data_IF_002000870979
#
_entry.id   IF_002000870979
#
_cell.length_a   1.000
_cell.length_b   1.000
_cell.length_c   1.000
_cell.angle_alpha   90.00
_cell.angle_beta   90.00
_cell.angle_gamma   90.00
#
_symmetry.space_group_name_H-M   'P 1'
#
loop_
_entity.id
_entity.type
_entity.pdbx_description
1 polymer ?
#
# COMPACT_ATOMS: atom_id res chain seq x y z
N UNK A 1 -17.04 -21.49 -16.72
CA UNK A 1 -18.43 -21.34 -16.63
C UNK A 1 -18.50 -20.50 -14.82
N UNK A 2 -19.33 -19.46 -14.48
CA UNK A 2 -19.34 -18.52 -13.81
C UNK A 2 -19.63 -19.89 -12.23
N UNK A 3 -19.16 -19.39 -11.07
CA UNK A 3 -18.92 -20.31 -9.72
C UNK A 3 -19.67 -19.42 -8.64
N UNK A 4 -20.65 -19.91 -8.42
CA UNK A 4 -21.16 -19.36 -7.08
C UNK A 4 -20.66 -18.72 -5.71
N UNK A 5 -19.90 -19.62 -5.03
CA UNK A 5 -18.88 -20.14 -4.34
C UNK A 5 -17.58 -18.65 -4.37
N UNK A 6 -17.11 -18.71 -5.71
CA UNK A 6 -16.15 -17.89 -6.22
C UNK A 6 -16.46 -16.57 -6.03
N UNK A 7 -17.77 -16.11 -6.87
CA UNK A 7 -18.19 -15.05 -6.69
C UNK A 7 -18.35 -13.93 -5.05
N UNK A 8 -19.18 -15.19 -4.38
CA UNK A 8 -19.72 -14.83 -3.11
C UNK A 8 -18.31 -14.85 -2.24
N UNK A 9 -17.29 -15.41 -2.30
CA UNK A 9 -15.99 -15.45 -1.62
C UNK A 9 -14.94 -14.16 -2.27
N UNK A 10 -15.07 -13.39 -3.27
CA UNK A 10 -14.81 -12.29 -4.23
C UNK A 10 -15.04 -11.33 -3.40
N UNK A 11 -16.59 -11.38 -3.74
CA UNK A 11 -17.73 -10.09 -2.89
C UNK A 11 -17.16 -9.76 -1.17
N UNK A 12 -16.85 -10.67 -0.77
CA UNK A 12 -16.37 -10.78 0.73
C UNK A 12 -15.07 -10.15 0.68
N UNK A 13 -13.75 -10.99 -0.11
CA UNK A 13 -12.55 -10.24 -0.42
C UNK A 13 -12.98 -9.06 -0.67
N UNK A 14 -13.74 -8.33 -1.45
CA UNK A 14 -13.93 -6.72 -1.98
C UNK A 14 -13.99 -5.73 -0.69
N UNK A 15 -15.30 -6.32 -0.35
CA UNK A 15 -15.61 -5.71 1.05
C UNK A 15 -14.57 -5.72 2.53
N UNK A 16 -13.66 -6.76 2.40
CA UNK A 16 -12.47 -6.58 3.32
C UNK A 16 -11.42 -5.79 3.11
N UNK A 17 -11.06 -6.02 1.37
CA UNK A 17 -10.10 -4.88 1.11
C UNK A 17 -10.54 -3.35 1.36
N UNK A 18 -11.59 -3.19 1.35
CA UNK A 18 -12.53 -1.77 1.27
C UNK A 18 -12.25 -1.24 2.45
N UNK A 19 -12.44 -2.38 4.00
CA UNK A 19 -12.58 -2.35 5.54
C UNK A 19 -10.56 -1.52 5.58
N UNK A 20 -9.62 -2.07 4.69
CA UNK A 20 -8.76 -1.29 4.92
C UNK A 20 -8.09 -0.06 4.61
N UNK A 21 -9.26 1.03 4.29
CA UNK A 21 -8.62 2.35 3.94
C UNK A 21 -9.12 3.14 5.15
N UNK A 22 -10.42 2.85 5.74
CA UNK A 22 -10.86 2.92 6.83
C UNK A 22 -10.11 2.73 8.34
N UNK A 23 -9.47 1.55 8.29
CA UNK A 23 -7.89 0.57 9.05
C UNK A 23 -7.01 2.13 8.82
N UNK A 24 -6.86 1.79 7.93
CA UNK A 24 -5.48 3.04 7.49
C UNK A 24 -5.61 4.39 8.21
N UNK A 25 -6.80 4.98 7.77
CA UNK A 25 -7.31 6.21 8.84
C UNK A 25 -7.45 6.43 10.17
N UNK A 26 -7.69 5.39 10.94
CA UNK A 26 -7.27 5.27 11.98
C UNK A 26 -6.06 4.71 12.86
N UNK A 27 -5.51 3.61 12.20
CA UNK A 27 -3.88 3.51 12.07
C UNK A 27 -3.14 5.11 12.14
N UNK A 28 -2.77 5.38 11.01
CA UNK A 28 -2.38 7.06 10.75
C UNK A 28 -2.84 7.86 11.74
N UNK A 29 -4.15 8.08 11.79
CA UNK A 29 -4.99 8.96 12.80
C UNK A 29 -4.50 8.68 14.34
N UNK A 30 -4.26 7.50 14.63
CA UNK A 30 -3.61 7.41 15.63
C UNK A 30 -2.17 7.96 15.83
N UNK A 31 -1.72 7.90 15.12
CA UNK A 31 0.27 8.01 15.35
C UNK A 31 0.11 9.04 14.99
N UNK A 32 -0.90 10.39 14.69
CA UNK A 32 -0.34 11.50 14.01
C UNK A 32 -0.60 12.40 15.92
N UNK A 33 -0.25 13.82 15.72
CA UNK A 33 -0.52 14.33 16.73
C UNK A 33 -2.05 14.86 16.67
N UNK A 34 -2.84 15.09 17.95
CA UNK A 34 -4.59 15.84 17.99
C UNK A 34 -4.65 16.46 17.21
N UNK A 35 -4.26 17.82 16.77
CA UNK A 35 -4.53 18.67 15.70
C UNK A 35 -4.12 18.40 14.39
N UNK A 36 -4.22 17.12 14.01
CA UNK A 36 -4.06 16.94 12.45
C UNK A 36 -5.11 15.33 12.45
N UNK A 37 -6.02 15.26 13.33
CA UNK A 37 -6.38 13.46 13.39
C UNK A 37 -7.50 13.72 12.21
N UNK A 38 -8.63 14.40 12.18
CA UNK A 38 -9.32 14.88 11.20
C UNK A 38 -8.99 15.15 9.67
N UNK A 39 -7.60 16.32 9.46
CA UNK A 39 -7.19 16.19 8.35
C UNK A 39 -6.33 15.09 8.11
N UNK A 40 -5.66 14.08 8.70
CA UNK A 40 -5.53 12.70 8.30
C UNK A 40 -6.70 11.65 8.08
N UNK A 41 -7.62 11.57 8.65
CA UNK A 41 -8.90 10.57 8.05
C UNK A 41 -9.27 11.50 7.05
N UNK A 42 -9.88 12.76 7.22
CA UNK A 42 -10.15 13.36 5.67
C UNK A 42 -9.47 12.77 4.77
N UNK A 43 -8.50 13.39 4.72
CA UNK A 43 -7.44 12.45 3.18
C UNK A 43 -7.60 11.21 2.95
N UNK A 44 -7.98 10.10 3.62
CA UNK A 44 -8.07 8.76 3.26
C UNK A 44 -9.83 8.82 3.02
N UNK A 45 -10.65 9.57 3.51
CA UNK A 45 -12.02 9.43 3.45
C UNK A 45 -12.34 10.16 1.96
N UNK A 46 -11.33 11.35 1.78
CA UNK A 46 -11.24 12.12 0.19
C UNK A 46 -10.85 11.23 -1.02
N UNK A 47 -9.89 10.19 -0.77
CA UNK A 47 -9.42 9.13 -1.71
C UNK A 47 -10.18 8.27 -1.64
N UNK A 48 -11.32 7.71 -0.59
CA UNK A 48 -11.89 6.59 -1.10
C UNK A 48 -13.20 7.36 -2.23
N UNK A 49 -13.51 8.51 -2.44
CA UNK A 49 -14.46 8.63 -2.93
C UNK A 49 -13.49 8.71 -4.03
N UNK A 50 -12.49 9.73 -4.84
CA UNK A 50 -12.00 9.89 -5.71
C UNK A 50 -11.30 8.75 -6.18
N UNK A 51 -10.92 7.63 -5.83
CA UNK A 51 -10.63 6.50 -6.56
C UNK A 51 -12.01 6.02 -7.10
N UNK A 52 -12.90 5.38 -6.43
CA UNK A 52 -14.23 4.65 -6.96
C UNK A 52 -14.64 5.57 -8.25
N UNK A 53 -14.75 6.95 -8.12
CA UNK A 53 -14.78 7.91 -9.27
C UNK A 53 -13.93 7.78 -10.64
N UNK A 54 -12.60 7.90 -10.08
CA UNK A 54 -11.37 7.54 -11.25
C UNK A 54 -11.31 6.70 -11.86
N UNK A 55 -11.38 5.16 -11.14
CA UNK A 55 -11.70 4.01 -11.55
C UNK A 55 -12.80 3.47 -12.00
N UNK A 56 -13.79 3.75 -12.02
CA UNK A 56 -14.95 3.63 -12.59
C UNK A 56 -14.86 4.22 -14.08
N UNK A 57 -14.59 5.22 -14.45
CA UNK A 57 -14.62 6.50 -15.64
C UNK A 57 -13.61 6.11 -16.14
N UNK A 58 -11.98 5.53 -16.06
CA UNK A 58 -11.11 5.24 -16.84
C UNK A 58 -9.97 4.72 -16.05
N UNK A 59 -9.79 4.68 -14.88
CA UNK A 59 -9.17 3.77 -14.27
C UNK A 59 -8.88 2.47 -14.78
N UNK A 60 -9.89 1.44 -14.52
CA UNK A 60 -9.78 0.21 -14.33
C UNK A 60 -9.03 0.49 -15.98
N UNK A 61 -10.06 1.10 -17.27
CA UNK A 61 -9.73 0.75 -18.63
C UNK A 61 -8.41 0.83 -18.67
N UNK A 62 -7.62 1.87 -18.15
CA UNK A 62 -6.27 2.31 -18.14
C UNK A 62 -4.93 1.38 -17.35
N UNK A 63 -5.61 0.77 -16.56
CA UNK A 63 -5.14 -0.29 -15.59
C UNK A 63 -5.16 -1.87 -16.45
N UNK A 64 -6.22 -2.30 -17.19
CA UNK A 64 -6.32 -3.49 -17.85
C UNK A 64 -7.19 -3.88 -18.98
N UNK A 65 -7.10 -2.75 -19.83
CA UNK A 65 -7.85 -2.34 -20.90
C UNK A 65 -6.87 -3.02 -22.10
N UNK A 66 -6.60 -2.78 -23.46
CA UNK A 66 -5.99 -3.16 -23.98
C UNK A 66 -4.59 -2.69 -24.48
N UNK A 67 -3.61 -3.35 -24.59
CA UNK A 67 -1.89 -3.16 -24.02
C UNK A 67 -1.46 -1.75 -25.30
N UNK A 68 -0.79 -1.25 -24.75
CA UNK A 68 -0.18 -0.08 -25.16
C UNK A 68 1.18 -0.12 -24.82
N UNK A 69 2.08 -1.14 -25.19
CA UNK A 69 3.58 -1.00 -25.10
C UNK A 69 3.95 -1.53 -23.89
N UNK A 70 3.01 -2.50 -22.90
CA UNK A 70 2.84 -3.32 -21.70
C UNK A 70 3.37 -2.44 -20.61
N UNK A 71 3.10 -1.00 -20.98
CA UNK A 71 2.53 0.20 -20.01
C UNK A 71 1.43 0.69 -19.83
N UNK A 72 0.62 0.89 -20.11
CA UNK A 72 -0.71 1.46 -20.09
C UNK A 72 -2.21 0.68 -20.93
N UNK A 73 -2.99 0.81 -20.88
CA UNK A 73 -4.08 -0.01 -20.99
C UNK A 73 -4.90 1.03 -22.01
N UNK A 74 -6.02 1.10 -23.07
CA UNK A 74 -6.44 1.56 -23.73
C UNK A 74 -8.07 2.38 -22.92
N UNK A 75 -9.48 2.72 -23.41
CA UNK A 75 -9.65 3.52 -23.08
C UNK A 75 -11.49 2.46 -24.10
N UNK A 76 -11.15 1.20 -23.87
CA UNK A 76 -12.12 0.38 -24.24
C UNK A 76 -13.13 -0.04 -23.33
N UNK A 77 -13.24 -0.10 -21.93
CA UNK A 77 -14.27 0.20 -20.80
C UNK A 77 -14.24 1.48 -19.87
N UNK A 78 -13.94 2.74 -20.96
CA UNK A 78 -14.55 3.51 -20.17
C UNK A 78 -15.48 3.75 -19.86
N UNK A 79 -16.23 4.36 -18.73
CA UNK A 79 -16.92 4.50 -17.35
C UNK A 79 -17.87 3.31 -17.52
N UNK A 80 -17.06 2.12 -17.44
CA UNK A 80 -17.67 0.69 -17.58
C UNK A 80 -18.22 0.19 -18.48
N UNK A 81 -18.32 0.62 -19.68
CA UNK A 81 -19.06 0.18 -20.79
C UNK A 81 -18.54 -1.05 -21.29
N UNK A 82 -19.17 -1.88 -21.53
CA UNK A 82 -18.97 -3.57 -21.91
C UNK A 82 -18.34 -4.03 -20.81
N UNK A 83 -18.25 -3.77 -19.61
CA UNK A 83 -18.55 -4.27 -18.07
C UNK A 83 -19.48 -5.23 -17.92
N UNK A 84 -19.53 -6.45 -17.89
CA UNK A 84 -21.23 -6.78 -17.60
C UNK A 84 -20.72 -8.11 -16.44
N UNK A 85 -22.30 -8.81 -16.49
CA UNK A 85 -21.95 -9.97 -15.35
C UNK A 85 -21.52 -11.21 -15.85
N UNK A 86 -21.03 -11.68 -17.28
CA UNK A 86 -20.38 -12.55 -17.92
C UNK A 86 -18.92 -12.26 -17.44
N UNK A 87 -18.15 -13.63 -17.01
CA UNK A 87 -16.84 -13.14 -16.57
C UNK A 87 -15.96 -12.65 -17.79
N UNK A 88 -15.10 -12.32 -16.98
CA UNK A 88 -13.84 -10.92 -18.09
C UNK A 88 -12.58 -11.77 -18.35
N UNK A 89 -11.92 -11.09 -18.99
CA UNK A 89 -10.68 -12.18 -19.49
C UNK A 89 -9.46 -12.03 -18.57
N UNK A 90 -9.85 -11.81 -16.91
CA UNK A 90 -8.86 -11.60 -15.82
C UNK A 90 -9.14 -13.37 -15.10
N UNK A 91 -10.36 -13.01 -14.96
CA UNK A 91 -10.79 -14.43 -14.11
C UNK A 91 -12.02 -14.97 -14.89
N UNK A 92 -12.05 -16.57 -14.88
CA UNK A 92 -13.18 -17.10 -15.35
C UNK A 92 -14.19 -17.48 -14.94
N UNK A 93 -14.56 -17.61 -13.47
CA UNK A 93 -15.20 -18.40 -12.36
C UNK A 93 -15.97 -17.12 -12.04
N UNK A 94 -15.81 -15.76 -12.06
CA UNK A 94 -16.59 -14.70 -11.50
C UNK A 94 -17.24 -14.26 -12.56
N UNK A 95 -18.00 -12.71 -12.15
CA UNK A 95 -18.41 -11.59 -13.13
C UNK A 95 -17.58 -11.01 -13.21
N UNK A 96 -17.50 -10.19 -14.64
CA UNK A 96 -16.37 -9.26 -14.66
C UNK A 96 -16.22 -8.23 -13.99
N UNK A 97 -17.51 -7.43 -13.51
CA UNK A 97 -17.72 -6.55 -12.26
C UNK A 97 -17.42 -6.40 -11.22
N UNK A 98 -17.47 -8.48 -10.46
CA UNK A 98 -16.81 -8.19 -9.56
C UNK A 98 -15.12 -8.24 -9.17
N UNK A 99 -14.42 -8.62 -10.33
CA UNK A 99 -12.76 -8.40 -10.46
C UNK A 99 -12.47 -7.36 -10.42
N UNK A 100 -13.65 -6.21 -11.31
CA UNK A 100 -13.54 -4.81 -11.57
C UNK A 100 -13.45 -3.82 -10.02
N UNK A 101 -14.53 -4.47 -9.22
CA UNK A 101 -14.48 -4.17 -8.24
C UNK A 101 -14.30 -4.60 -6.90
N UNK A 102 -12.93 -5.73 -6.91
CA UNK A 102 -11.98 -6.23 -6.50
C UNK A 102 -10.58 -5.27 -6.64
N UNK A 103 -10.43 -5.00 -7.91
CA UNK A 103 -9.09 -4.18 -8.39
C UNK A 103 -8.95 -2.90 -8.03
N UNK A 104 -10.79 -2.18 -8.01
CA UNK A 104 -10.71 -0.70 -7.21
C UNK A 104 -10.61 -0.65 -5.90
N UNK A 105 -11.03 -1.77 -4.77
CA UNK A 105 -9.77 -1.45 -3.74
C UNK A 105 -8.59 -1.21 -3.51
N UNK A 106 -7.80 -2.12 -4.49
CA UNK A 106 -6.21 -1.71 -4.13
C UNK A 106 -6.06 -0.23 -5.28
N UNK A 107 -6.49 0.09 -6.17
CA UNK A 107 -6.61 1.67 -6.51
C UNK A 107 -6.89 2.75 -5.46
N UNK A 108 -8.01 2.34 -4.64
CA UNK A 108 -8.18 3.23 -3.24
C UNK A 108 -7.50 3.16 -2.26
N UNK A 109 -6.38 1.69 -2.02
CA UNK A 109 -5.65 1.80 -0.42
C UNK A 109 -4.41 2.24 -0.82
N UNK A 110 -3.72 2.08 -2.28
CA UNK A 110 -2.41 2.33 -2.92
C UNK A 110 -1.97 3.70 -2.44
N UNK A 111 -2.67 4.60 -3.02
CA UNK A 111 -2.84 6.21 -2.62
C UNK A 111 -2.96 6.48 -1.71
N UNK A 112 -3.44 6.12 -0.29
CA UNK A 112 -4.10 6.37 0.87
C UNK A 112 -2.47 6.22 1.77
N UNK A 113 -1.70 5.36 1.29
CA UNK A 113 -0.18 4.83 1.91
C UNK A 113 0.20 6.15 1.93
N UNK A 114 0.55 6.94 0.94
CA UNK A 114 1.23 7.90 0.38
C UNK A 114 1.07 9.39 1.34
N UNK A 115 0.10 9.51 2.28
CA UNK A 115 -0.81 10.45 3.09
C UNK A 115 0.22 10.52 4.31
N UNK A 116 0.63 8.98 4.74
CA UNK A 116 1.33 8.71 5.53
C UNK A 116 2.79 9.92 5.85
N UNK A 117 3.25 9.62 4.86
CA UNK A 117 4.43 10.59 4.72
C UNK A 117 4.33 12.23 5.29
N UNK A 118 3.42 12.69 4.65
CA UNK A 118 2.82 13.95 4.33
C UNK A 118 2.28 14.65 5.21
N UNK A 119 1.57 14.28 6.36
CA UNK A 119 1.11 14.13 7.53
C UNK A 119 1.22 16.10 8.33
N UNK A 120 0.63 16.94 8.67
CA UNK A 120 1.25 17.62 9.30
C UNK A 120 1.15 18.71 8.36
N UNK A 121 1.92 18.64 7.40
CA UNK A 121 2.50 19.88 6.79
C UNK A 121 1.96 19.91 4.57
N UNK A 122 1.33 18.67 4.51
CA UNK A 122 0.67 18.71 3.02
C UNK A 122 -0.33 19.52 3.08
N UNK A 123 -0.84 20.69 2.15
CA UNK A 123 -1.83 21.39 2.06
C UNK A 123 -3.33 20.46 1.25
N UNK A 124 -4.34 20.27 1.95
CA UNK A 124 -5.30 19.21 2.09
C UNK A 124 -5.64 19.33 0.16
N UNK A 125 -5.83 20.72 -0.33
CA UNK A 125 -6.02 20.65 -1.63
C UNK A 125 -5.05 19.88 -2.76
N UNK A 126 -3.76 20.60 -2.23
CA UNK A 126 -2.84 19.91 -2.93
C UNK A 126 -2.43 18.43 -2.67
N UNK A 127 -2.95 17.60 -2.02
CA UNK A 127 -3.00 16.31 -1.88
C UNK A 127 -3.96 15.31 -2.86
N UNK A 128 -5.00 16.02 -2.74
CA UNK A 128 -6.68 15.95 -3.60
C UNK A 128 -5.95 15.45 -4.89
N UNK A 129 -5.25 17.35 -5.90
CA UNK A 129 -5.20 16.95 -6.67
C UNK A 129 -3.61 15.99 -7.12
N UNK A 130 -3.01 16.03 -6.22
CA UNK A 130 -1.40 14.91 -6.07
C UNK A 130 -2.06 13.49 -6.45
N UNK A 131 -3.25 13.19 -5.60
CA UNK A 131 -3.67 11.86 -5.66
C UNK A 131 -4.35 11.61 -7.11
N UNK A 132 -4.98 12.31 -7.44
CA UNK A 132 -5.94 12.24 -8.59
C UNK A 132 -4.72 12.12 -9.85
N UNK A 133 -3.61 12.56 -10.36
CA UNK A 133 -2.39 12.90 -11.21
C UNK A 133 -1.51 11.49 -11.08
N UNK A 134 -1.28 11.24 -9.52
CA UNK A 134 -0.90 10.33 -9.06
C UNK A 134 -1.08 9.00 -9.60
N UNK A 135 -2.28 8.80 -9.25
CA UNK A 135 -2.88 7.89 -10.13
C UNK A 135 -3.04 7.57 -11.33
N UNK A 136 -3.21 8.19 -12.36
CA UNK A 136 -3.12 8.82 -13.57
C UNK A 136 -1.80 8.02 -13.99
N UNK A 137 -0.23 8.81 -13.72
CA UNK A 137 0.45 8.38 -14.21
C UNK A 137 1.56 7.44 -13.49
N UNK A 138 1.16 6.81 -11.80
CA UNK A 138 1.84 6.23 -11.21
C UNK A 138 1.16 4.82 -11.87
N UNK A 139 0.02 4.90 -10.63
CA UNK A 139 -0.39 3.35 -10.13
C UNK A 139 -1.39 2.75 -11.33
N UNK A 140 -2.07 3.58 -12.31
CA UNK A 140 -2.71 2.74 -13.13
C UNK A 140 -1.78 2.35 -14.37
N UNK A 141 -0.66 3.18 -14.80
CA UNK A 141 0.79 2.09 -15.36
C UNK A 141 0.98 1.44 -14.60
N UNK A 142 1.56 0.80 -13.86
CA UNK A 142 2.34 -0.01 -12.71
C UNK A 142 1.32 -1.41 -12.77
N UNK A 143 0.16 -1.11 -12.08
CA UNK A 143 -1.00 -1.58 -12.28
C UNK A 143 -1.06 -2.60 -13.96
N UNK A 144 -1.34 -1.94 -14.85
CA UNK A 144 -0.70 -2.64 -15.92
C UNK A 144 0.23 -3.11 -16.58
N UNK A 145 1.43 -2.89 -16.39
CA UNK A 145 2.71 -3.38 -16.47
C UNK A 145 2.57 -4.94 -15.65
N UNK A 146 2.15 -5.34 -14.42
CA UNK A 146 2.45 -5.76 -13.79
C UNK A 146 1.12 -7.23 -14.04
N UNK A 147 0.15 -6.56 -13.84
CA UNK A 147 -1.18 -7.68 -13.72
C UNK A 147 -1.78 -7.63 -15.19
N UNK A 148 -1.95 -6.00 -15.99
CA UNK A 148 -2.60 -6.10 -17.38
C UNK A 148 -2.22 -7.36 -18.41
N UNK A 149 -2.77 -7.48 -18.99
CA UNK A 149 -2.27 -8.48 -20.57
C UNK A 149 -1.37 -8.37 -21.50
N UNK A 150 -0.41 -8.50 -21.58
CA UNK A 150 0.82 -7.81 -22.12
C UNK A 150 1.99 -6.70 -21.29
N UNK A 151 1.49 -6.87 -20.18
CA UNK A 151 2.34 -5.88 -18.96
C UNK A 151 4.03 -6.17 -19.12
N UNK A 152 4.53 -5.46 -19.26
CA UNK A 152 5.78 -5.22 -19.12
C UNK A 152 6.81 -5.84 -18.39
N UNK A 153 6.13 -5.74 -16.99
CA UNK A 153 6.99 -6.79 -15.81
C UNK A 153 6.33 -8.32 -15.76
N UNK A 154 5.04 -8.78 -16.34
CA UNK A 154 4.41 -9.51 -16.05
C UNK A 154 5.48 -10.40 -17.76
N UNK A 155 5.81 -9.29 -18.41
CA UNK A 155 6.38 -10.27 -19.64
C UNK A 155 7.86 -11.06 -19.22
N UNK A 156 8.75 -9.71 -18.59
CA UNK A 156 10.05 -10.44 -18.11
C UNK A 156 10.16 -11.75 -16.79
N UNK A 157 8.81 -11.55 -16.81
CA UNK A 157 8.90 -13.23 -15.91
C UNK A 157 8.96 -12.81 -14.39
N UNK A 158 8.48 -11.14 -13.92
CA UNK A 158 8.18 -11.10 -12.31
C UNK A 158 7.03 -11.52 -12.14
N UNK A 159 6.60 -11.83 -11.08
CA UNK A 159 5.53 -12.23 -10.54
C UNK A 159 5.25 -10.95 -8.98
N UNK A 160 3.90 -10.90 -9.02
CA UNK A 160 3.29 -9.82 -7.70
C UNK A 160 1.96 -10.01 -7.32
N UNK A 161 1.99 -11.19 -6.50
CA UNK A 161 0.87 -11.67 -6.22
C UNK A 161 -0.61 -10.91 -5.72
N UNK A 162 -0.13 -9.79 -4.66
CA UNK A 162 -0.88 -8.72 -4.16
C UNK A 162 -0.41 -7.68 -4.54
N UNK A 163 0.71 -7.07 -5.08
CA UNK A 163 0.73 -5.61 -5.11
C UNK A 163 2.54 -5.20 -4.15
N UNK A 164 3.26 -5.95 -3.74
CA UNK A 164 4.55 -5.80 -3.79
C UNK A 164 4.65 -4.63 -4.65
N UNK A 165 5.30 -4.91 -5.71
CA UNK A 165 5.26 -3.65 -6.67
C UNK A 165 4.56 -2.36 -7.11
N UNK A 166 3.06 -2.82 -7.20
CA UNK A 166 2.27 -1.98 -7.68
C UNK A 166 1.23 -1.35 -6.43
N UNK A 167 1.57 -1.79 -4.97
CA UNK A 167 0.90 -1.25 -3.88
C UNK A 167 1.96 -0.49 -3.07
N UNK A 168 3.09 -1.53 -2.80
CA UNK A 168 3.87 -1.11 -1.11
C UNK A 168 5.30 -0.12 -1.92
N UNK A 169 5.90 -0.81 -3.24
CA UNK A 169 6.70 -0.20 -3.37
C UNK A 169 6.73 1.31 -4.40
N UNK A 170 5.52 1.28 -5.07
CA UNK A 170 5.21 2.55 -5.43
C UNK A 170 4.64 3.41 -4.95
N UNK A 171 3.97 3.18 -3.59
CA UNK A 171 3.28 4.10 -2.88
C UNK A 171 4.53 4.72 -1.70
N UNK A 172 5.70 4.07 -1.24
CA UNK A 172 6.40 3.87 -0.32
C UNK A 172 7.60 4.95 -0.75
N UNK A 173 8.18 4.66 -2.20
CA UNK A 173 9.08 5.52 -3.19
C UNK A 173 8.15 6.55 -3.31
N UNK A 174 7.09 6.89 -3.65
CA UNK A 174 6.63 8.31 -3.92
C UNK A 174 6.13 9.15 -2.48
N UNK A 175 6.20 7.85 -1.43
CA UNK A 175 6.15 8.76 -0.05
C UNK A 175 7.50 8.97 0.18
N UNK A 176 8.50 9.25 0.02
CA UNK A 176 9.77 9.43 0.40
C UNK A 176 9.98 10.51 -0.39
N UNK A 177 9.94 10.75 -1.77
CA UNK A 177 10.06 12.00 -2.56
C UNK A 177 9.24 12.72 -1.87
N UNK A 178 7.80 13.02 -1.69
CA UNK A 178 7.20 13.76 -0.97
C UNK A 178 7.65 13.81 -0.03
N UNK A 179 8.31 13.01 0.87
CA UNK A 179 8.70 13.84 1.87
C UNK A 179 9.86 14.42 1.82
N UNK A 180 10.59 14.29 1.26
CA UNK A 180 11.95 14.91 0.84
C UNK A 180 11.34 16.20 0.21
N UNK A 181 10.75 16.60 -0.66
CA UNK A 181 10.31 17.58 -1.32
C UNK A 181 9.65 18.43 -0.34
N UNK A 182 9.01 18.11 0.41
CA UNK A 182 8.40 18.97 1.76
C UNK A 182 9.15 19.17 2.25
N UNK A 183 10.16 18.90 2.53
CA UNK A 183 11.06 19.31 3.76
C UNK A 183 10.60 18.74 5.02
N UNK A 184 11.41 19.00 6.56
CA UNK A 184 10.99 18.85 7.62
C UNK A 184 9.88 19.57 8.36
N UNK A 185 9.17 18.69 8.81
CA UNK A 185 8.15 19.70 9.90
C UNK A 185 9.07 20.46 11.04
N UNK A 186 7.82 21.10 11.33
CA UNK A 186 8.13 22.36 12.26
C UNK A 186 8.25 21.64 13.37
N UNK A 187 9.56 21.77 14.15
CA UNK A 187 10.65 21.26 15.65
C UNK A 187 10.69 19.66 15.63
N UNK A 188 10.94 19.67 13.68
CA UNK A 188 11.70 17.93 14.08
C UNK A 188 13.08 18.12 14.05
N UNK A 189 13.09 16.83 15.41
CA UNK A 189 14.25 16.27 16.40
C UNK A 189 14.15 17.37 17.28
N UNK A 190 13.65 18.10 17.45
CA UNK A 190 13.58 19.14 18.68
C UNK A 190 12.63 19.12 19.58
N UNK A 191 11.06 18.22 18.53
CA UNK A 191 10.01 18.51 19.46
C UNK A 191 9.56 17.41 19.63
N UNK A 192 9.17 16.63 21.20
CA UNK A 192 8.69 15.21 20.63
C UNK A 192 6.84 15.10 20.10
N UNK A 193 7.32 14.25 19.14
CA UNK A 193 5.83 13.84 18.66
C UNK A 193 5.33 12.50 19.35
N UNK A 194 4.47 12.92 20.03
CA UNK A 194 3.76 12.08 20.52
C UNK A 194 2.50 11.11 19.61
N UNK A 195 2.33 9.83 19.44
CA UNK A 195 1.27 9.88 19.50
C UNK A 195 -0.05 9.95 19.84
N UNK A 196 -1.02 10.20 19.57
CA UNK A 196 -2.13 11.12 20.33
C UNK A 196 -2.70 9.58 20.96
N UNK A 197 -3.28 8.81 20.26
CA UNK A 197 -4.17 7.86 20.60
C UNK A 197 -3.84 6.32 19.77
N UNK A 198 -2.98 5.52 20.94
CA UNK A 198 -2.40 4.01 20.58
C UNK A 198 -3.56 3.00 20.41
N UNK A 199 -4.68 3.23 21.37
CA UNK A 199 -5.99 2.60 20.76
C UNK A 199 -6.38 2.42 19.52
N UNK A 200 -6.23 4.04 18.71
CA UNK A 200 -6.84 3.60 17.53
C UNK A 200 -5.31 3.36 16.74
N UNK A 201 -4.04 3.20 16.73
CA UNK A 201 -3.20 2.33 16.25
C UNK A 201 -3.55 1.13 16.35
N UNK A 202 -3.68 0.58 17.32
CA UNK A 202 -4.21 -0.92 17.28
C UNK A 202 -5.42 -1.62 16.65
N UNK A 203 -6.41 -0.67 16.50
CA UNK A 203 -7.92 -1.15 16.16
C UNK A 203 -7.44 -0.59 14.36
N UNK A 204 -6.96 0.31 13.89
CA UNK A 204 -6.52 0.48 12.60
C UNK A 204 -5.57 -0.48 11.94
N UNK A 205 -4.65 -0.86 13.07
CA UNK A 205 -3.61 -1.96 12.44
C UNK A 205 -4.30 -3.41 12.29
N UNK A 206 -5.39 -3.54 13.73
CA UNK A 206 -5.88 -4.59 13.58
C UNK A 206 -6.99 -5.38 12.23
N UNK A 207 -7.67 -3.55 11.80
CA UNK A 207 -8.65 -3.97 10.74
C UNK A 207 -7.99 -4.25 9.42
N UNK A 208 -6.60 -3.73 9.38
CA UNK A 208 -5.82 -3.37 8.25
C UNK A 208 -5.19 -5.57 8.08
N UNK A 209 -5.38 -6.08 9.20
CA UNK A 209 -4.41 -7.53 9.11
C UNK A 209 -6.13 -8.25 8.87
N UNK A 210 -7.27 -7.90 9.18
CA UNK A 210 -8.37 -8.67 9.09
C UNK A 210 -8.57 -8.06 7.43
N UNK A 211 -8.50 -6.87 6.87
CA UNK A 211 -8.51 -6.67 5.56
C UNK A 211 -7.57 -7.34 4.89
N UNK A 212 -6.69 -7.64 4.87
CA UNK A 212 -5.21 -8.39 4.06
C UNK A 212 -5.48 -9.45 3.96
N UNK A 213 -6.45 -10.65 4.41
CA UNK A 213 -7.24 -11.80 4.23
C UNK A 213 -8.14 -11.71 3.20
N UNK A 214 -8.56 -10.49 2.73
CA UNK A 214 -9.54 -10.18 1.20
C UNK A 214 -8.59 -10.16 0.27
N UNK A 215 -7.20 -9.03 0.84
CA UNK A 215 -6.37 -8.66 -0.17
C UNK A 215 -5.33 -9.72 -0.62
N UNK A 216 -4.59 -10.49 0.19
CA UNK A 216 -3.89 -11.60 -0.33
C UNK A 216 -4.51 -13.00 -0.54
N UNK A 217 -5.52 -13.20 -0.11
CA UNK A 217 -6.29 -14.88 -0.25
C UNK A 217 -7.19 -14.36 -1.40
N UNK A 218 -7.65 -13.12 -1.76
CA UNK A 218 -8.50 -12.38 -2.78
C UNK A 218 -7.90 -12.44 -4.34
N UNK A 219 -6.79 -12.69 -3.79
CA UNK A 219 -5.65 -12.10 -5.29
C UNK A 219 -5.71 -13.75 -5.97
N UNK A 220 -6.03 -14.52 -5.06
CA UNK A 220 -6.35 -16.06 -6.23
C UNK A 220 -7.27 -15.62 -7.14
N UNK A 221 -8.47 -15.05 -6.92
CA UNK A 221 -9.66 -14.74 -7.97
C UNK A 221 -10.44 -15.81 -7.74
N UNK A 222 -10.71 -16.45 -6.77
CA UNK A 222 -11.56 -18.26 -6.41
C UNK A 222 -11.00 -18.48 -4.89
N UNK A 223 -12.12 -19.28 -4.97
CA UNK A 223 -12.35 -19.75 -3.07
C UNK A 223 -11.06 -20.89 -3.46
N UNK A 224 -9.98 -21.36 -3.60
CA UNK A 224 -8.90 -22.71 -3.74
C UNK A 224 -8.02 -22.49 -2.73
N UNK A 225 -7.60 -23.91 -3.22
CA UNK A 225 -6.44 -24.09 -2.25
C UNK A 225 -4.91 -23.02 -2.37
N UNK A 226 -4.65 -22.33 -3.46
CA UNK A 226 -4.25 -21.05 -3.59
C UNK A 226 -4.63 -19.93 -2.68
N UNK A 227 -6.36 -19.89 -2.23
CA UNK A 227 -6.40 -18.74 -1.77
C UNK A 227 -6.23 -18.66 -0.34
N UNK A 228 -6.34 -20.24 0.20
CA UNK A 228 -6.47 -20.69 1.68
C UNK A 228 -4.47 -20.79 1.84
N UNK A 229 -3.89 -20.74 0.89
CA UNK A 229 -2.28 -20.92 0.78
C UNK A 229 -1.83 -19.22 1.33
N UNK A 230 -2.56 -18.24 0.31
CA UNK A 230 -2.09 -17.09 0.65
C UNK A 230 -2.60 -16.53 2.08
N UNK A 231 -3.64 -16.76 2.35
CA UNK A 231 -4.21 -16.40 3.84
C UNK A 231 -3.42 -17.05 4.73
N UNK A 232 -2.59 -18.78 5.18
CA UNK A 232 -2.04 -18.78 5.88
C UNK A 232 -0.56 -18.23 6.10
N UNK A 233 -0.18 -17.94 4.29
CA UNK A 233 1.41 -16.93 5.00
C UNK A 233 1.37 -15.96 4.94
N UNK A 234 -0.10 -15.06 4.95
CA UNK A 234 -0.48 -13.73 5.13
C UNK A 234 -0.37 -13.73 6.80
N UNK A 235 -1.05 -14.84 7.56
CA UNK A 235 -1.04 -15.03 8.96
C UNK A 235 0.57 -15.42 9.60
N UNK A 236 0.95 -16.33 8.61
CA UNK A 236 2.09 -16.31 9.49
C UNK A 236 3.65 -15.39 9.34
N UNK A 237 3.37 -14.69 8.27
CA UNK A 237 4.84 -13.72 8.02
C UNK A 237 4.42 -12.36 9.17
N UNK A 238 2.64 -12.26 9.36
CA UNK A 238 2.61 -10.58 10.05
C UNK A 238 3.09 -11.22 11.36
N UNK A 239 2.41 -12.54 11.62
CA UNK A 239 2.59 -12.71 13.42
C UNK A 239 4.12 -13.14 13.83
N UNK A 240 5.06 -13.34 12.91
CA UNK A 240 6.00 -13.24 12.96
C UNK A 240 6.92 -12.28 12.68
N UNK A 241 6.89 -10.77 12.45
CA UNK A 241 6.83 -9.59 11.93
C UNK A 241 6.89 -8.85 13.47
N UNK A 242 5.15 -8.85 14.07
CA UNK A 242 5.20 -8.83 15.42
C UNK A 242 6.14 -9.03 15.91
N UNK A 243 6.27 -10.70 16.35
CA UNK A 243 7.15 -10.63 17.58
C UNK A 243 8.31 -10.29 17.47
N UNK A 244 8.94 -10.51 16.16
CA UNK A 244 10.34 -10.06 16.35
C UNK A 244 10.51 -9.03 16.18
N UNK A 245 9.49 -7.92 16.02
CA UNK A 245 9.56 -6.18 16.25
C UNK A 245 9.67 -5.77 17.92
N UNK A 246 8.65 -6.74 18.18
CA UNK A 246 8.41 -6.58 20.16
C UNK A 246 9.76 -7.27 20.52
N UNK A 247 10.55 -7.78 20.11
CA UNK A 247 12.05 -8.57 20.61
C UNK A 247 12.93 -7.46 20.58
N UNK A 248 13.01 -6.92 19.31
CA UNK A 248 13.83 -6.00 19.27
C UNK A 248 13.59 -4.77 20.28
N UNK A 249 12.57 -4.14 20.49
CA UNK A 249 12.33 -2.68 21.16
C UNK A 249 12.54 -3.62 22.58
N UNK A 250 12.32 -4.76 22.84
CA UNK A 250 12.76 -5.33 24.30
C UNK A 250 14.13 -5.61 24.34
N UNK A 251 15.01 -6.09 23.41
CA UNK A 251 16.58 -6.02 23.74
C UNK A 251 17.21 -4.54 23.56
N UNK A 252 16.47 -3.30 22.92
CA UNK A 252 17.05 -2.14 22.84
C UNK A 252 16.64 -0.96 24.06
N UNK A 253 15.36 -1.18 24.08
CA UNK A 253 14.71 -0.99 24.74
C UNK A 253 14.41 -0.99 26.06
N UNK A 254 14.32 -2.36 26.51
CA UNK A 254 14.11 -2.90 27.79
C UNK A 254 12.42 -3.51 27.65
N UNK A 255 11.46 -2.80 27.08
CA UNK A 255 10.25 -3.36 27.08
C UNK A 255 9.63 -3.10 25.27
N UNK A 256 8.44 -3.84 25.17
CA UNK A 256 7.54 -3.83 23.87
C UNK A 256 6.85 -2.86 23.91
N UNK A 257 6.39 -1.69 22.99
CA UNK A 257 5.74 -1.01 23.07
C UNK A 257 4.33 -1.49 21.66
N UNK A 258 3.04 -1.27 21.95
CA UNK A 258 1.94 -1.34 21.10
C UNK A 258 1.62 -0.77 19.76
N UNK A 259 2.70 0.31 19.63
CA UNK A 259 2.81 1.22 18.45
C UNK A 259 3.74 0.38 17.87
N UNK A 260 5.09 -0.50 18.18
CA UNK A 260 5.60 -1.12 17.89
C UNK A 260 5.25 -2.37 17.34
N UNK A 261 4.61 -3.30 18.12
CA UNK A 261 3.55 -4.76 17.78
C UNK A 261 3.02 -3.97 16.72
N UNK A 262 1.80 -3.28 16.73
CA UNK A 262 1.37 -2.74 14.89
C UNK A 262 1.50 -2.46 14.20
N UNK A 263 2.82 -1.84 14.11
CA UNK A 263 3.96 -1.74 12.99
C UNK A 263 4.12 -2.69 12.59
N UNK A 264 5.27 -4.23 13.54
CA UNK A 264 5.71 -4.92 13.04
C UNK A 264 4.55 -5.85 12.54
N UNK A 265 3.26 -5.95 12.68
CA UNK A 265 2.13 -6.66 12.29
C UNK A 265 2.26 -6.29 11.22
N UNK A 266 2.21 -4.62 10.62
CA UNK A 266 1.61 -4.11 9.14
C UNK A 266 2.76 -4.61 8.07
N UNK A 267 4.07 -4.69 8.85
CA UNK A 267 5.13 -4.96 7.51
C UNK A 267 5.25 -6.37 7.15
N UNK A 268 4.95 -7.30 8.17
CA UNK A 268 5.29 -8.50 8.06
C UNK A 268 3.98 -8.78 6.97
N UNK A 269 2.83 -8.23 6.76
CA UNK A 269 1.79 -7.94 5.53
C UNK A 269 2.32 -7.22 4.31
N UNK A 270 2.96 -6.79 4.48
CA UNK A 270 3.66 -6.29 3.23
C UNK A 270 4.43 -6.71 2.70
N UNK A 271 5.64 -7.28 3.23
CA UNK A 271 6.71 -8.19 2.88
C UNK A 271 6.02 -9.68 2.13
N UNK A 272 5.00 -10.29 3.05
CA UNK A 272 4.80 -11.31 2.36
C UNK A 272 3.90 -11.00 1.01
N UNK A 273 3.29 -9.92 0.61
CA UNK A 273 2.48 -9.36 -0.46
C UNK A 273 2.83 -10.22 -1.59
N UNK A 274 4.22 -9.64 -2.38
CA UNK A 274 4.35 -10.23 -3.47
C UNK A 274 4.23 -11.78 -3.71
N UNK A 275 4.60 -11.87 -2.90
CA UNK A 275 4.87 -13.29 -2.54
C UNK A 275 3.87 -15.08 -1.65
N UNK A 276 2.35 -14.06 -1.32
CA UNK A 276 1.63 -14.84 -0.45
C UNK A 276 1.16 -15.95 -1.39
N UNK A 277 1.09 -16.21 -2.62
CA UNK A 277 0.34 -17.36 -3.33
C UNK A 277 1.86 -18.06 -4.40
N UNK A 278 2.88 -17.52 -3.92
CA UNK A 278 4.04 -18.25 -4.58
C UNK A 278 5.11 -18.97 -4.07
N UNK A 279 5.40 -18.62 -2.45
CA UNK A 279 6.18 -18.89 -1.47
C UNK A 279 5.59 -20.24 -1.10
N UNK A 280 6.61 -21.14 -0.22
CA UNK A 280 6.26 -22.00 0.49
C UNK A 280 6.23 -21.78 1.97
N UNK A 281 5.31 -22.19 3.01
CA UNK A 281 4.67 -21.95 3.80
C UNK A 281 5.66 -21.33 5.12
N UNK A 282 6.94 -22.35 4.89
CA UNK A 282 7.94 -22.07 5.64
C UNK A 282 8.79 -21.05 5.48
N UNK A 283 9.17 -20.32 4.19
CA UNK A 283 9.28 -19.59 4.22
C UNK A 283 8.87 -18.09 4.87
N UNK A 284 7.38 -18.50 4.18
CA UNK A 284 6.44 -17.10 5.50
C UNK A 284 7.45 -16.55 7.08
N UNK A 285 7.70 -17.54 7.33
CA UNK A 285 8.33 -17.38 8.88
C UNK A 285 9.17 -16.40 8.62
N UNK A 286 10.65 -17.08 7.92
CA UNK A 286 11.43 -16.28 7.44
C UNK A 286 11.48 -14.59 6.70
N UNK A 287 10.40 -14.43 5.76
CA UNK A 287 10.26 -13.22 5.61
C UNK A 287 9.77 -12.56 6.59
N UNK A 288 8.53 -12.60 7.35
CA UNK A 288 8.13 -12.25 8.33
C UNK A 288 9.34 -11.85 9.41
N UNK A 289 10.34 -13.24 9.53
CA UNK A 289 11.31 -12.47 10.62
C UNK A 289 12.23 -11.72 10.35
N UNK A 290 13.07 -11.49 9.28
CA UNK A 290 13.53 -10.54 8.88
C UNK A 290 13.29 -9.25 8.42
N UNK A 291 11.94 -9.00 8.23
CA UNK A 291 11.10 -7.95 7.38
C UNK A 291 11.76 -6.93 8.78
N UNK A 292 11.71 -7.27 10.17
CA UNK A 292 11.50 -6.60 10.93
C UNK A 292 12.43 -5.91 10.99
N UNK A 293 14.35 -6.75 11.69
CA UNK A 293 14.86 -5.93 11.70
C UNK A 293 15.64 -4.81 10.53
N UNK A 294 15.41 -5.75 9.37
CA UNK A 294 14.99 -4.69 7.81
C UNK A 294 14.47 -3.29 8.21
N UNK A 295 13.43 -3.28 8.31
CA UNK A 295 12.28 -2.25 8.21
C UNK A 295 13.50 -0.78 9.54
N UNK A 296 13.27 -1.90 10.74
CA UNK A 296 13.58 -1.19 11.79
C UNK A 296 14.90 -0.39 12.07
N UNK A 297 15.76 -1.23 11.27
CA UNK A 297 17.16 -0.24 10.88
C UNK A 297 17.23 0.57 10.18
N UNK A 298 16.10 0.08 9.03
CA UNK A 298 16.06 1.30 7.76
C UNK A 298 15.54 2.70 8.15
N UNK A 299 14.64 2.78 8.73
CA UNK A 299 13.80 3.71 9.47
C UNK A 299 14.75 4.77 10.65
N UNK A 300 15.83 4.03 11.32
CA UNK A 300 16.62 4.75 12.04
C UNK A 300 17.87 5.20 11.41
N UNK A 301 17.59 4.45 10.08
CA UNK A 301 19.36 5.18 8.97
C UNK A 301 18.82 6.36 8.65
N UNK A 302 17.37 6.03 7.89
CA UNK A 302 17.02 7.43 7.53
C UNK A 302 16.44 8.84 8.04
N UNK A 303 16.18 9.00 9.52
CA UNK A 303 16.47 9.50 10.28
C UNK A 303 17.37 10.17 11.00
N UNK A 304 18.59 9.38 10.89
CA UNK A 304 19.41 9.58 11.64
C UNK A 304 20.93 10.50 10.23
N UNK A 305 20.68 9.45 9.62
CA UNK A 305 21.58 10.31 8.33
C UNK A 305 20.98 11.15 7.12
N UNK A 306 20.06 11.09 7.04
CA UNK A 306 19.18 11.53 5.30
C UNK A 306 18.26 12.35 5.84
N UNK A 307 18.31 12.75 7.22
CA UNK A 307 17.22 13.49 8.26
C UNK A 307 15.99 13.71 7.30
N UNK A 308 15.58 12.48 6.54
CA UNK A 308 14.01 12.26 6.29
C UNK A 308 12.65 12.46 7.24
N UNK A 309 11.86 13.60 6.79
CA UNK A 309 10.73 13.61 8.02
C UNK A 309 9.55 13.16 6.96
N UNK A 310 10.20 11.39 6.85
CA UNK A 310 8.85 10.67 6.71
C UNK A 310 7.70 10.29 7.60
N UNK A 311 6.60 11.19 7.99
CA UNK A 311 6.19 10.89 9.28
C UNK A 311 5.68 9.89 9.53
N UNK A 312 5.18 8.86 9.11
CA UNK A 312 4.50 7.67 9.85
C UNK A 312 5.52 6.70 9.81
N UNK A 313 6.69 6.84 8.73
CA UNK A 313 7.89 5.73 8.42
C UNK A 313 6.57 4.75 7.01
N UNK A 314 6.39 5.35 6.15
CA UNK A 314 5.83 5.01 5.10
C UNK A 314 6.44 4.21 3.95
N UNK A 315 7.35 5.21 3.67
CA UNK A 315 8.74 4.09 2.57
C UNK A 315 9.41 3.57 3.92
N UNK A 316 9.25 3.50 5.23
CA UNK A 316 10.21 2.46 6.45
C UNK A 316 9.20 1.54 5.94
N UNK A 317 8.16 1.40 5.90
CA UNK A 317 6.68 0.32 5.79
C UNK A 317 6.91 -0.42 4.94
N UNK A 318 6.32 0.75 3.65
CA UNK A 318 5.67 -0.34 2.53
C UNK A 318 6.96 0.13 1.09
N UNK A 319 7.83 1.06 1.08
CA UNK A 319 8.77 0.90 0.40
C UNK A 319 9.84 -0.63 0.73
N UNK A 320 10.47 -0.24 2.20
CA UNK A 320 11.20 -1.34 2.18
C UNK A 320 10.86 -2.73 2.14
N UNK A 321 9.63 -2.61 3.17
CA UNK A 321 9.39 -3.77 3.34
C UNK A 321 8.71 -4.74 1.89
N UNK A 322 8.14 -3.70 1.02
CA UNK A 322 7.84 -4.50 -0.37
C UNK A 322 9.23 -4.88 -0.79
N UNK A 323 10.45 -4.01 -1.35
CA UNK A 323 11.73 -4.42 -1.87
C UNK A 323 11.98 -5.47 -1.14
N UNK A 324 12.04 -5.66 -0.02
CA UNK A 324 12.23 -7.18 0.51
C UNK A 324 10.99 -8.19 0.58
N UNK A 325 10.13 -8.00 0.24
CA UNK A 325 9.24 -8.99 -0.11
C UNK A 325 9.27 -9.61 -1.87
N UNK A 326 9.41 -8.79 -2.34
CA UNK A 326 9.61 -8.76 -4.03
C UNK A 326 11.43 -9.84 -4.00
N UNK A 327 11.92 -9.06 -3.04
CA UNK A 327 13.71 -10.03 -3.56
C UNK A 327 13.31 -11.52 -2.63
N UNK A 328 12.29 -11.62 -1.71
CA UNK A 328 11.96 -12.68 -0.98
C UNK A 328 11.42 -13.77 -2.22
N UNK A 329 10.15 -13.11 -2.88
CA UNK A 329 9.58 -13.82 -3.49
C UNK A 329 10.22 -14.30 -4.94
N UNK A 330 11.56 -13.56 -5.12
CA UNK A 330 12.80 -14.06 -6.02
C UNK A 330 13.22 -15.22 -5.46
N UNK A 331 13.80 -15.19 -4.53
CA UNK A 331 14.51 -16.37 -3.47
C UNK A 331 13.75 -17.74 -3.09
N UNK A 332 12.74 -17.54 -3.02
CA UNK A 332 11.47 -18.14 -2.43
C UNK A 332 10.51 -18.96 -3.48
N UNK A 333 10.12 -17.98 -4.23
CA UNK A 333 9.18 -18.70 -5.28
C UNK A 333 9.23 -20.01 -5.97
N UNK A 334 7.96 -20.36 -5.82
CA UNK A 334 7.82 -22.20 -6.84
C UNK A 334 6.61 -22.42 -7.68
N UNK A 335 7.34 -22.62 -8.42
CA UNK A 335 5.99 -23.05 -9.85
C UNK A 335 5.03 -24.09 -9.64
N UNK A 336 5.15 -24.97 -8.36
CA UNK A 336 4.42 -25.93 -7.88
C UNK A 336 3.46 -25.61 -7.42
N UNK A 337 3.68 -24.17 -6.40
CA UNK A 337 2.54 -23.54 -5.65
C UNK A 337 1.76 -22.64 -6.57
N UNK A 338 1.98 -21.85 -7.62
CA UNK A 338 1.48 -21.13 -8.73
C UNK A 338 2.31 -21.50 -10.09
N UNK A 339 1.43 -22.09 -10.83
CA UNK A 339 2.12 -21.87 -12.21
C UNK A 339 2.26 -20.64 -13.07
N UNK A 340 1.47 -19.63 -12.17
CA UNK A 340 1.97 -18.06 -13.25
C UNK A 340 3.52 -17.72 -12.66
N UNK A 341 4.13 -18.08 -12.20
CA UNK A 341 5.58 -18.29 -12.21
C UNK A 341 6.22 -19.24 -13.37
N UNK A 342 7.02 -18.61 -14.28
CA UNK A 342 7.60 -18.99 -15.14
C UNK A 342 9.03 -19.94 -14.63
N UNK A 343 9.89 -19.38 -13.62
CA UNK A 343 10.70 -20.70 -13.05
C UNK A 343 10.94 -20.19 -11.82
N UNK A 344 11.53 -21.36 -11.03
CA UNK A 344 11.62 -21.57 -9.14
C UNK A 344 12.35 -20.75 -8.94
N UNK A 345 12.70 -19.97 -7.86
CA UNK A 345 13.02 -19.30 -6.65
C UNK A 345 14.89 -19.71 -6.46
N UNK A 346 15.85 -18.83 -6.80
CA UNK A 346 16.89 -18.88 -6.35
C UNK A 346 17.55 -20.31 -5.50
N UNK A 347 16.86 -20.12 -4.53
CA UNK A 347 16.74 -21.42 -3.11
C UNK A 347 16.62 -22.55 -3.92
N UNK A 348 16.06 -22.58 -5.01
CA UNK A 348 15.91 -24.13 -5.29
C UNK A 348 16.66 -24.22 -6.62
N UNK A 349 17.76 -23.78 -6.82
CA UNK A 349 18.60 -23.54 -7.78
C UNK A 349 18.41 -22.54 -9.77
N UNK A 350 17.13 -22.10 -9.33
CA UNK A 350 17.12 -20.81 -10.71
C UNK A 350 17.06 -19.85 -10.26
N UNK A 351 18.10 -19.05 -10.86
CA UNK A 351 18.06 -17.15 -10.73
C UNK A 351 17.43 -16.45 -11.89
N UNK A 352 16.56 -17.13 -12.42
CA UNK A 352 15.89 -15.82 -13.70
C UNK A 352 14.76 -15.51 -12.61
N UNK A 353 13.62 -15.93 -12.14
CA UNK A 353 12.68 -15.40 -11.18
C UNK A 353 13.69 -14.09 -10.12
N UNK A 354 14.46 -14.63 -9.63
CA UNK A 354 15.53 -13.44 -8.41
C UNK A 354 15.84 -11.96 -9.34
N UNK A 355 16.25 -12.03 -10.73
CA UNK A 355 16.81 -11.58 -11.67
C UNK A 355 15.57 -10.79 -12.04
N UNK A 356 14.64 -11.74 -12.37
CA UNK A 356 13.21 -10.82 -12.96
C UNK A 356 12.20 -9.74 -11.74
N UNK A 357 12.86 -10.11 -10.86
CA UNK A 357 12.00 -9.43 -9.66
C UNK A 357 13.02 -8.22 -8.93
N UNK A 358 14.30 -8.56 -8.96
CA UNK A 358 15.16 -7.45 -9.13
C UNK A 358 15.05 -6.55 -9.82
N UNK A 359 15.23 -6.44 -11.41
CA UNK A 359 15.05 -5.87 -12.20
C UNK A 359 13.62 -4.97 -12.05
N UNK A 360 12.47 -5.44 -11.93
CA UNK A 360 10.84 -5.44 -11.44
C UNK A 360 11.03 -4.34 -10.26
N UNK A 361 11.74 -4.29 -9.46
CA UNK A 361 11.51 -3.74 -8.29
C UNK A 361 12.63 -2.43 -8.69
N UNK A 362 13.36 -2.37 -9.38
CA UNK A 362 14.37 -1.00 -10.04
C UNK A 362 13.94 -0.27 -10.82
N UNK A 363 12.99 -0.98 -11.55
CA UNK A 363 12.00 -0.36 -12.32
C UNK A 363 10.37 0.32 -11.58
N UNK A 364 10.42 -0.04 -11.01
CA UNK A 364 9.20 0.35 -9.78
C UNK A 364 9.61 1.68 -9.09
N UNK A 365 10.86 1.25 -8.69
CA UNK A 365 11.46 2.94 -8.29
C UNK A 365 11.65 4.22 -9.18
N UNK A 366 12.12 3.57 -9.73
CA UNK A 366 12.31 4.75 -10.98
C UNK A 366 11.14 5.10 -11.84
N UNK A 367 9.80 4.43 -11.86
CA UNK A 367 8.61 5.03 -11.84
C UNK A 367 8.10 5.89 -11.16
N UNK A 368 8.41 5.31 -10.06
CA UNK A 368 7.57 5.97 -8.83
C UNK A 368 8.15 7.33 -8.79
N UNK A 369 9.63 7.68 -8.28
CA UNK A 369 10.58 8.61 -8.31
C UNK A 369 9.78 9.97 -9.57
N UNK A 370 10.13 9.18 -10.91
CA UNK A 370 10.40 9.82 -11.38
C UNK A 370 8.72 10.20 -11.83
N UNK A 371 7.54 9.53 -12.12
CA UNK A 371 5.74 10.24 -11.78
C UNK A 371 5.73 10.64 -10.67
N UNK A 372 6.43 10.54 -9.52
CA UNK A 372 6.53 11.35 -8.54
C UNK A 372 6.78 12.90 -8.52
N UNK A 373 7.60 12.97 -9.31
CA UNK A 373 8.67 14.33 -9.35
C UNK A 373 7.34 15.49 -10.60
N UNK A 374 7.00 14.48 -11.51
CA UNK A 374 6.22 14.78 -12.54
C UNK A 374 4.99 15.43 -12.00
N UNK A 375 4.46 14.28 -10.99
CA UNK A 375 3.06 14.97 -10.58
C UNK A 375 3.00 15.84 -9.48
N UNK A 376 4.69 16.49 -8.91
CA UNK A 376 4.69 17.57 -8.00
C UNK A 376 4.99 18.88 -8.93
N UNK A 377 5.45 18.69 -10.20
CA UNK A 377 5.95 19.62 -11.44
C UNK A 377 4.29 20.18 -11.39
N UNK A 378 3.14 19.42 -11.93
CA UNK A 378 1.78 19.52 -12.60
C UNK A 378 1.54 20.46 -11.12
N UNK A 379 1.02 19.67 -10.14
CA UNK A 379 0.69 20.62 -8.96
C UNK A 379 0.91 21.53 -8.43
N UNK A 380 2.06 22.08 -8.42
CA UNK A 380 2.53 23.04 -8.19
C UNK A 380 1.99 24.30 -9.38
N UNK A 381 2.30 23.97 -10.51
CA UNK A 381 0.81 24.83 -11.26
C UNK A 381 -0.20 25.95 -10.66
N UNK A 382 -1.04 24.56 -9.69
CA UNK A 382 -1.85 24.93 -9.04
C UNK A 382 -2.43 25.28 -7.83
N UNK A 383 -1.22 25.13 -7.07
CA UNK A 383 -1.29 25.22 -5.72
C UNK A 383 -0.37 25.21 -4.63
N UNK A 384 0.46 25.86 -3.83
CA UNK A 384 1.36 25.33 -3.20
C UNK A 384 1.23 24.10 -2.77
N UNK A 385 2.43 23.05 -2.31
CA UNK A 385 2.18 21.89 -1.75
C UNK A 385 2.11 21.83 -0.49
N UNK A 386 2.98 22.43 0.38
CA UNK A 386 2.99 22.46 1.79
C UNK A 386 2.25 23.60 2.42
N UNK A 387 1.78 23.86 3.52
CA UNK A 387 0.80 24.77 4.40
C UNK A 387 2.00 25.76 5.03
N UNK A 388 0.97 27.13 5.21
CA UNK A 388 1.78 28.38 5.53
C UNK A 388 2.28 27.89 6.96
N UNK A 389 3.47 28.49 7.36
CA UNK A 389 3.85 28.05 8.63
C UNK A 389 3.36 28.07 9.83
N UNK A 390 1.87 29.21 9.71
CA UNK A 390 1.16 29.53 10.95
C UNK A 390 0.04 28.33 10.89
N UNK A 391 -0.62 27.30 9.64
CA UNK A 391 -1.04 26.78 9.81
C UNK A 391 -0.76 25.32 10.81
N UNK A 392 0.58 25.25 9.60
CA UNK A 392 1.37 23.75 10.41
C UNK A 392 1.03 24.10 12.04
N UNK A 393 1.69 25.39 12.71
CA UNK A 393 1.82 25.64 14.21
C UNK A 393 0.14 25.25 14.78
N UNK A 394 -0.85 26.12 14.35
CA UNK A 394 -2.03 25.57 14.58
C UNK A 394 -2.76 24.19 14.74
N UNK A 395 -2.38 23.63 13.58
CA UNK A 395 -3.19 22.01 12.77
C UNK A 395 -3.79 22.50 11.84
N UNK A 396 -3.59 21.25 11.38
CA UNK A 396 -4.69 21.44 9.83
C UNK A 396 -5.88 20.55 9.99
N UNK A 397 -6.27 20.26 11.08
CA UNK A 397 -7.82 20.41 11.06
C UNK A 397 -8.03 21.25 11.14
N UNK A 398 -8.12 22.24 11.93
CA UNK A 398 -8.87 23.28 12.41
C UNK A 398 -8.51 24.51 10.91
N UNK A 399 -7.19 24.64 10.78
CA UNK A 399 -6.74 25.36 9.59
C UNK A 399 -7.43 24.98 7.99
N UNK A 400 -6.89 23.76 7.71
CA UNK A 400 -7.70 22.98 6.76
C UNK A 400 -9.44 22.74 6.43
N UNK A 401 -9.73 22.40 7.51
CA UNK A 401 -11.35 21.55 7.47
C UNK A 401 -12.36 22.43 8.70
N UNK A 402 -11.99 23.48 9.63
CA UNK A 402 -12.33 24.35 10.54
C UNK A 402 -13.09 23.47 11.81
N UNK A 403 -12.42 22.40 11.52
CA UNK A 403 -12.79 20.71 12.76
C UNK A 403 -11.51 20.54 14.09
N UNK A 404 -12.11 20.35 14.92
CA UNK A 404 -11.55 19.59 16.38
C UNK A 404 -11.75 17.83 16.05
N UNK A 405 -10.84 17.00 16.70
CA UNK A 405 -10.78 15.84 16.40
C UNK A 405 -11.78 15.10 17.82
N UNK A 406 -11.26 16.56 18.67
CA UNK A 406 -12.02 16.30 20.26
C UNK A 406 -12.16 17.88 20.70
N UNK A 407 -13.57 18.10 20.76
CA UNK A 407 -13.16 19.47 20.47
C UNK A 407 -13.55 19.65 22.56
N UNK A 408 -13.42 20.98 23.00
CA UNK A 408 -13.17 21.24 24.09
C UNK A 408 -14.88 21.26 25.33
N UNK A 409 -14.98 20.25 25.96
CA UNK A 409 -16.44 20.23 26.62
C UNK A 409 -16.28 21.03 27.41
N UNK A 410 -17.47 22.09 26.99
CA UNK A 410 -17.82 23.70 27.96
C UNK A 410 -19.35 23.53 28.84
N UNK A 411 -19.67 22.15 29.01
CA UNK A 411 -20.53 22.11 29.55
C UNK A 411 -22.10 22.37 29.30
N UNK A 412 -22.07 22.69 28.15
CA UNK A 412 -23.48 23.35 27.36
C UNK A 412 -23.39 22.62 26.29
N UNK A 413 -23.10 21.66 26.07
CA UNK A 413 -23.48 20.74 24.65
C UNK A 413 -24.29 19.81 25.28
#
# INVERSE_FOLDING_TARGET
>A
MMNAGDTGFMLICTAFVFFMTPGLAFFYGGLVRRKNVVNTMMACGAIMGLSVVMWTLFGYSLAFGGNHGGIIGDFRWFALNGVGWEPGPYADTIPHLVFVAFQMMFAMITPALITGAVVGRMRFKALFFFIAIWSLIVYYPMAHMVWGDGGFLATIGSVDFAGGNVVHISSGVSALVLAIYLGQRRGYAKATYRTHNIPFVFLGAAMLWFGWFGFNAGSALKADGLAAHAFMTSSISSACALLTWMLIEVIREGKPTLVGASTGLVIGLVAITPGAGFVPVWASFIIGILVSPICYFTVILLKQKLKSDDALDAFGCHGIGGIWGGIATGLFGKTSINSVAKWDGLVFGDHRLFLAQVLSIVITIAVAIVGTLICIGIVRIFTPLRVDPKEELVGLDASQHGENAYPSFNGFD
#
